data_IF_647100501296
#
_entry.id   IF_647100501296
#
_cell.length_a   1.000
_cell.length_b   1.000
_cell.length_c   1.000
_cell.angle_alpha   90.00
_cell.angle_beta   90.00
_cell.angle_gamma   90.00
#
_symmetry.space_group_name_H-M   'P 1'
#
loop_
_entity.id
_entity.type
_entity.pdbx_description
1 polymer ?
#
# COMPACT_ATOMS: atom_id res chain seq x y z
N UNK A 1 14.16 -20.58 -21.36
CA UNK A 1 15.18 -19.73 -20.43
C UNK A 1 14.03 -18.90 -19.20
N UNK A 2 13.53 -17.88 -19.19
CA UNK A 2 12.25 -17.44 -18.62
C UNK A 2 11.72 -18.24 -17.92
N UNK A 3 10.58 -19.33 -18.16
CA UNK A 3 10.14 -20.07 -17.49
C UNK A 3 10.68 -20.76 -16.43
N UNK A 4 11.89 -21.65 -16.66
CA UNK A 4 12.74 -22.07 -15.63
C UNK A 4 13.13 -21.36 -14.75
N UNK A 5 13.27 -19.94 -15.06
CA UNK A 5 13.71 -18.60 -14.04
C UNK A 5 13.00 -19.08 -12.88
N UNK A 6 11.81 -18.82 -13.76
CA UNK A 6 10.38 -18.63 -12.48
C UNK A 6 10.32 -19.87 -11.37
N UNK A 7 10.07 -21.19 -12.24
CA UNK A 7 10.15 -22.53 -11.56
C UNK A 7 11.26 -22.54 -10.73
N UNK A 8 12.82 -22.28 -10.67
CA UNK A 8 14.10 -21.80 -10.21
C UNK A 8 13.72 -20.65 -9.05
N UNK A 9 13.01 -19.55 -8.99
CA UNK A 9 12.47 -18.42 -8.20
C UNK A 9 11.21 -19.15 -7.24
N UNK A 10 10.23 -19.89 -7.71
CA UNK A 10 9.59 -20.71 -6.76
C UNK A 10 10.19 -21.36 -5.53
N UNK A 11 10.97 -22.05 -5.82
CA UNK A 11 11.59 -23.26 -5.44
C UNK A 11 13.01 -22.54 -4.38
N UNK A 12 12.91 -20.70 -4.01
CA UNK A 12 13.91 -20.05 -3.06
C UNK A 12 15.37 -19.99 -3.83
N UNK A 13 15.50 -21.07 -5.14
CA UNK A 13 17.22 -20.60 -5.90
C UNK A 13 17.16 -19.32 -6.69
N UNK A 14 17.09 -18.32 -5.75
CA UNK A 14 17.05 -16.66 -6.00
C UNK A 14 18.25 -16.34 -6.95
N UNK A 15 19.49 -16.77 -6.42
CA UNK A 15 20.50 -16.54 -7.30
C UNK A 15 20.62 -17.02 -9.15
N UNK A 16 20.22 -18.60 -8.85
CA UNK A 16 19.69 -18.84 -10.01
C UNK A 16 18.92 -18.64 -10.77
N UNK A 17 17.61 -18.47 -10.49
CA UNK A 17 16.61 -17.83 -10.93
C UNK A 17 16.82 -16.45 -11.97
N UNK A 18 17.88 -15.24 -10.73
CA UNK A 18 18.28 -14.31 -11.58
C UNK A 18 19.30 -14.71 -12.52
N UNK A 19 19.76 -15.38 -12.64
CA UNK A 19 21.04 -15.51 -14.34
C UNK A 19 20.10 -15.65 -15.10
N UNK A 20 19.49 -16.79 -14.82
CA UNK A 20 18.79 -16.95 -15.89
C UNK A 20 17.47 -16.34 -16.98
N UNK A 21 16.78 -15.71 -15.80
CA UNK A 21 16.02 -14.56 -15.89
C UNK A 21 16.56 -13.02 -16.56
N UNK A 22 18.16 -12.45 -16.37
CA UNK A 22 18.85 -11.79 -16.80
C UNK A 22 19.45 -12.38 -18.62
N UNK A 23 19.77 -13.46 -18.74
CA UNK A 23 20.43 -14.07 -19.92
C UNK A 23 18.89 -14.05 -20.86
N UNK A 24 17.66 -14.35 -20.42
CA UNK A 24 16.54 -13.96 -20.82
C UNK A 24 16.18 -12.57 -21.25
N UNK A 25 16.73 -11.99 -20.28
CA UNK A 25 16.33 -10.26 -21.21
C UNK A 25 17.27 -9.92 -21.73
N UNK A 26 18.78 -10.59 -21.72
CA UNK A 26 20.30 -10.13 -23.05
C UNK A 26 19.59 -10.84 -23.96
N UNK A 27 18.90 -11.66 -24.36
CA UNK A 27 18.60 -12.39 -25.86
C UNK A 27 17.62 -11.67 -26.22
N UNK A 28 16.90 -10.98 -25.49
CA UNK A 28 15.47 -10.14 -26.02
C UNK A 28 15.96 -8.78 -26.52
N UNK A 29 16.80 -8.20 -25.72
CA UNK A 29 17.55 -6.54 -26.12
C UNK A 29 18.66 -7.01 -27.68
N UNK A 30 19.44 -8.18 -27.20
CA UNK A 30 20.00 -8.33 -28.47
C UNK A 30 19.22 -9.06 -30.13
N UNK A 31 18.08 -9.26 -29.71
CA UNK A 31 16.78 -9.65 -30.88
C UNK A 31 16.54 -7.85 -31.17
N UNK A 32 16.93 -6.66 -30.70
CA UNK A 32 15.89 -5.82 -30.72
C UNK A 32 14.41 -6.11 -30.31
N UNK A 33 14.33 -7.10 -29.17
CA UNK A 33 13.08 -7.19 -28.35
C UNK A 33 12.85 -6.27 -26.93
N UNK A 34 13.84 -5.65 -26.81
CA UNK A 34 14.26 -5.33 -25.82
C UNK A 34 12.88 -4.03 -24.71
N UNK A 35 12.45 -3.42 -26.08
CA UNK A 35 11.08 -2.55 -25.08
C UNK A 35 9.93 -3.73 -25.11
N UNK A 36 10.02 -4.63 -25.24
CA UNK A 36 8.64 -5.75 -26.04
C UNK A 36 8.05 -5.85 -24.75
N UNK A 37 6.86 -6.19 -24.68
CA UNK A 37 5.68 -6.57 -23.43
C UNK A 37 6.70 -7.81 -23.19
N UNK A 38 6.89 -8.79 -23.74
CA UNK A 38 7.53 -9.66 -23.07
C UNK A 38 8.98 -9.46 -22.02
N UNK A 39 9.57 -8.66 -23.04
CA UNK A 39 11.05 -7.86 -22.04
C UNK A 39 10.22 -7.26 -20.90
N UNK A 40 9.76 -6.51 -21.10
CA UNK A 40 9.16 -5.68 -20.07
C UNK A 40 8.51 -7.11 -18.71
N UNK A 41 7.65 -7.54 -18.86
CA UNK A 41 7.63 -9.11 -17.70
C UNK A 41 8.59 -9.50 -17.24
N UNK A 42 9.92 -9.76 -18.02
CA UNK A 42 10.76 -10.12 -17.41
C UNK A 42 11.65 -9.07 -16.41
N UNK A 43 12.09 -7.99 -16.98
CA UNK A 43 12.16 -7.19 -16.39
C UNK A 43 11.51 -6.88 -14.44
N UNK A 44 9.98 -6.74 -14.83
CA UNK A 44 9.06 -6.99 -13.72
C UNK A 44 9.50 -8.59 -12.60
N UNK A 45 9.72 -9.11 -12.95
CA UNK A 45 9.83 -10.26 -12.42
C UNK A 45 11.94 -10.17 -12.07
N UNK A 46 12.66 -9.13 -12.44
CA UNK A 46 13.87 -9.17 -12.08
C UNK A 46 14.30 -8.13 -10.77
N UNK A 47 13.23 -7.13 -10.76
CA UNK A 47 12.54 -6.17 -9.94
C UNK A 47 11.88 -6.85 -8.66
N UNK A 48 11.10 -7.63 -8.90
CA UNK A 48 10.58 -8.61 -7.69
C UNK A 48 12.16 -9.19 -7.01
N UNK A 49 12.73 -10.02 -8.08
CA UNK A 49 13.67 -10.96 -7.21
C UNK A 49 15.34 -9.94 -6.38
N UNK A 50 15.00 -8.85 -6.98
CA UNK A 50 15.91 -7.64 -5.68
C UNK A 50 15.42 -7.14 -4.97
N UNK A 51 14.16 -6.85 -5.29
CA UNK A 51 13.29 -6.49 -4.08
C UNK A 51 13.09 -7.55 -2.51
N UNK A 52 13.16 -8.89 -3.27
CA UNK A 52 13.13 -10.23 -2.36
C UNK A 52 14.43 -10.12 -1.34
N UNK A 53 15.43 -10.19 -1.99
CA UNK A 53 16.87 -10.27 -1.83
C UNK A 53 17.83 -8.56 -1.26
N UNK A 54 16.47 -8.08 -0.88
CA UNK A 54 16.52 -6.42 0.01
C UNK A 54 17.89 -5.72 -0.93
N UNK A 55 18.02 -5.84 -2.45
CA UNK A 55 18.81 -5.23 -3.25
C UNK A 55 18.34 -3.92 -3.71
N UNK A 56 17.72 -2.85 -3.24
CA UNK A 56 16.88 -1.90 -3.99
C UNK A 56 17.39 -0.86 -4.81
N UNK A 57 18.79 -0.75 -4.85
CA UNK A 57 19.37 -0.42 -6.04
C UNK A 57 19.33 -0.60 -7.31
N UNK A 58 19.68 -2.11 -7.53
CA UNK A 58 19.40 -3.25 -8.33
C UNK A 58 17.82 -3.29 -8.72
N UNK A 59 16.79 -2.91 -7.64
CA UNK A 59 15.35 -2.85 -8.34
C UNK A 59 14.66 -1.59 -8.99
N UNK A 60 15.59 0.14 -8.31
CA UNK A 60 15.44 1.09 -8.76
C UNK A 60 15.59 1.09 -10.39
N UNK A 61 17.42 0.63 -10.72
CA UNK A 61 17.47 0.89 -12.04
C UNK A 61 16.67 -0.18 -13.18
N UNK A 62 16.53 -1.52 -12.28
CA UNK A 62 15.21 -1.98 -13.83
C UNK A 62 14.14 -1.26 -13.82
N UNK A 63 13.27 -0.87 -12.37
CA UNK A 63 12.08 -0.09 -12.62
C UNK A 63 12.26 0.95 -13.24
N UNK A 64 13.17 1.87 -12.63
CA UNK A 64 13.59 3.24 -13.50
C UNK A 64 13.87 2.90 -15.63
N UNK A 65 14.03 1.85 -15.93
CA UNK A 65 14.27 1.40 -17.39
C UNK A 65 12.98 0.75 -17.84
N UNK A 66 11.93 0.20 -16.70
CA UNK A 66 10.61 -0.43 -17.10
C UNK A 66 9.96 0.85 -17.63
N UNK A 67 10.03 1.74 -16.25
CA UNK A 67 9.00 3.39 -16.70
C UNK A 67 9.54 4.07 -17.70
N UNK A 68 10.60 3.97 -18.13
CA UNK A 68 10.93 4.77 -19.20
C UNK A 68 10.39 3.97 -20.64
N UNK A 69 10.65 2.86 -21.04
CA UNK A 69 10.22 2.02 -22.03
C UNK A 69 8.20 2.89 -21.94
N UNK A 70 7.82 2.11 -20.58
CA UNK A 70 6.20 2.69 -20.71
C UNK A 70 6.23 3.99 -21.27
N UNK A 71 6.58 5.04 -20.50
CA UNK A 71 6.36 6.39 -21.09
C UNK A 71 6.89 7.00 -22.41
N UNK A 72 7.84 6.23 -22.80
CA UNK A 72 7.76 6.36 -24.44
C UNK A 72 6.67 5.78 -25.37
N UNK A 73 6.31 4.12 -25.20
CA UNK A 73 5.72 3.65 -25.45
C UNK A 73 3.68 3.93 -25.34
N UNK A 74 3.80 4.35 -23.99
CA UNK A 74 2.07 4.28 -23.82
C UNK A 74 2.24 5.79 -23.44
N UNK A 75 3.05 6.61 -23.11
CA UNK A 75 2.70 7.89 -22.33
C UNK A 75 2.08 8.06 -20.89
N UNK A 76 2.03 9.13 -20.13
CA UNK A 76 1.71 9.37 -18.59
C UNK A 76 0.32 8.97 -18.70
N UNK A 77 -0.82 9.33 -19.49
CA UNK A 77 -1.76 9.01 -19.67
C UNK A 77 -2.22 7.45 -19.32
N UNK A 78 -1.73 6.75 -19.34
CA UNK A 78 -1.98 5.38 -19.18
C UNK A 78 -1.70 4.94 -17.78
N UNK A 79 -2.76 3.85 -17.11
CA UNK A 79 -2.49 3.18 -15.87
C UNK A 79 -1.29 1.99 -16.00
N UNK A 80 -0.57 1.73 -16.87
CA UNK A 80 -0.12 0.80 -17.34
C UNK A 80 1.62 1.26 -16.98
N UNK A 81 1.78 2.99 -17.14
CA UNK A 81 2.74 3.93 -17.02
C UNK A 81 2.54 3.90 -15.78
N UNK A 82 1.52 4.43 -15.15
CA UNK A 82 1.18 4.74 -13.43
C UNK A 82 1.69 3.87 -12.91
N UNK A 83 1.24 2.24 -13.19
CA UNK A 83 1.59 0.90 -12.14
C UNK A 83 3.22 0.82 -11.94
N UNK A 84 3.72 1.17 -13.27
CA UNK A 84 5.54 1.16 -13.16
C UNK A 84 6.18 2.37 -12.42
N UNK A 85 5.74 3.64 -12.53
CA UNK A 85 6.00 4.44 -11.44
C UNK A 85 5.87 4.32 -10.49
N UNK A 86 4.54 3.79 -9.77
CA UNK A 86 4.17 3.77 -8.51
C UNK A 86 5.06 2.22 -8.08
N UNK A 87 5.48 1.31 -8.88
CA UNK A 87 6.63 0.59 -8.27
C UNK A 87 7.91 0.89 -8.08
N UNK A 88 8.48 1.94 -8.83
CA UNK A 88 9.64 2.58 -9.10
C UNK A 88 9.75 3.69 -7.93
N UNK A 89 8.22 4.48 -7.16
CA UNK A 89 8.19 5.35 -5.90
C UNK A 89 8.15 4.60 -4.24
N UNK A 90 7.50 3.59 -4.65
CA UNK A 90 7.65 2.51 -3.71
C UNK A 90 9.04 1.67 -2.84
N UNK A 91 9.74 1.34 -4.23
CA UNK A 91 11.60 1.39 -3.84
C UNK A 91 12.09 2.32 -3.58
N UNK A 92 11.52 3.32 -3.97
CA UNK A 92 12.37 5.10 -3.48
C UNK A 92 11.66 5.26 -2.43
N UNK A 93 10.79 5.34 -1.92
CA UNK A 93 10.45 5.03 -0.30
C UNK A 93 10.92 4.34 0.34
N UNK A 94 11.57 2.49 -0.15
CA UNK A 94 11.67 1.93 0.87
C UNK A 94 13.36 2.35 0.72
N UNK A 95 14.22 3.01 0.07
CA UNK A 95 15.47 3.78 0.02
C UNK A 95 15.50 5.04 0.72
N UNK A 96 14.40 5.37 0.93
CA UNK A 96 14.85 6.41 2.25
C UNK A 96 14.23 8.51 1.34
N UNK A 97 14.26 7.72 -0.41
CA UNK A 97 14.39 8.88 -0.93
C UNK A 97 12.91 9.71 -1.66
N UNK A 98 13.31 10.24 -0.08
CA UNK A 98 11.52 10.83 -0.25
C UNK A 98 10.72 11.89 -1.06
N UNK A 99 12.15 12.71 -1.41
CA UNK A 99 11.40 13.81 -2.60
C UNK A 99 10.80 12.98 -4.10
N UNK A 100 11.88 12.13 -4.40
CA UNK A 100 11.64 11.63 -5.94
C UNK A 100 10.70 10.94 -5.78
N UNK A 101 10.09 9.77 -4.67
CA UNK A 101 9.05 9.05 -4.51
C UNK A 101 8.04 10.29 -4.70
N UNK A 102 7.57 11.36 -3.90
CA UNK A 102 6.52 12.12 -4.00
C UNK A 102 6.07 12.78 -4.95
N UNK A 103 7.01 12.97 -6.06
CA UNK A 103 6.58 13.59 -6.99
C UNK A 103 6.66 12.61 -8.34
N UNK A 104 6.67 11.30 -7.96
CA UNK A 104 5.98 9.95 -9.16
C UNK A 104 4.78 10.04 -8.38
N UNK A 105 4.33 9.87 -7.42
CA UNK A 105 3.06 9.06 -6.40
C UNK A 105 2.28 10.43 -6.34
N UNK A 106 2.60 11.65 -6.92
CA UNK A 106 1.51 12.77 -7.08
C UNK A 106 1.00 12.87 -8.61
N UNK A 107 1.84 12.24 -9.50
CA UNK A 107 1.93 12.22 -10.70
C UNK A 107 1.00 10.86 -10.79
N UNK A 108 1.22 10.20 -9.80
CA UNK A 108 0.55 8.73 -10.02
C UNK A 108 -1.13 9.10 -10.01
N UNK A 109 -1.36 10.26 -8.77
CA UNK A 109 -2.89 10.65 -8.29
C UNK A 109 -3.37 11.23 -9.42
N UNK A 110 -2.49 12.17 -9.80
CA UNK A 110 -3.45 13.09 -11.03
C UNK A 110 -4.18 12.26 -11.69
N UNK A 111 -3.16 11.17 -12.72
CA UNK A 111 -3.61 10.22 -13.76
C UNK A 111 -4.88 9.61 -13.37
N UNK A 112 -4.37 9.03 -12.42
CA UNK A 112 -5.74 7.93 -11.79
C UNK A 112 -6.94 8.69 -11.31
N UNK A 113 -7.09 10.06 -10.88
CA UNK A 113 -7.96 10.86 -10.44
C UNK A 113 -8.61 11.00 -12.18
N UNK A 114 -7.91 11.01 -12.97
CA UNK A 114 -8.50 11.89 -14.65
C UNK A 114 -8.92 10.58 -15.27
N UNK A 115 -8.63 9.22 -14.85
CA UNK A 115 -8.82 8.21 -15.54
C UNK A 115 -9.81 6.86 -14.87
N UNK A 116 -9.74 7.07 -13.40
CA UNK A 116 -11.13 6.36 -12.70
C UNK A 116 -11.77 7.30 -11.66
N UNK A 117 -13.06 5.83 -11.65
CA UNK A 117 -13.97 6.52 -10.62
C UNK A 117 -13.30 7.43 -9.39
N UNK A 118 -13.97 8.72 -8.59
CA UNK A 118 -13.38 9.36 -7.44
C UNK A 118 -13.16 8.11 -6.27
N UNK A 119 -14.16 7.18 -6.09
CA UNK A 119 -13.92 6.48 -5.18
C UNK A 119 -13.42 4.59 -5.70
N UNK A 120 -12.77 5.22 -6.32
CA UNK A 120 -11.72 3.56 -7.14
C UNK A 120 -10.06 3.46 -5.86
N UNK A 121 -10.24 1.97 -5.82
CA UNK A 121 -9.29 1.77 -4.74
C UNK A 121 -8.07 2.03 -4.83
N UNK A 122 -8.11 2.36 -6.05
CA UNK A 122 -6.17 2.95 -6.55
C UNK A 122 -5.71 4.20 -5.97
N UNK A 123 -6.79 4.95 -5.90
CA UNK A 123 -6.66 6.31 -5.79
C UNK A 123 -6.78 6.25 -3.93
N UNK A 124 -7.31 5.74 -3.47
CA UNK A 124 -7.08 5.19 -2.05
C UNK A 124 -6.01 4.62 -1.71
N UNK A 125 -4.86 3.91 -2.07
CA UNK A 125 -3.91 3.01 -2.25
C UNK A 125 -2.68 3.58 -2.46
N UNK A 126 -2.82 4.91 -3.55
CA UNK A 126 -1.76 6.50 -3.67
C UNK A 126 -1.73 7.39 -2.34
N UNK A 127 -3.25 7.97 -2.36
CA UNK A 127 -2.97 8.50 -1.01
C UNK A 127 -2.25 7.63 0.44
N UNK A 128 -2.36 6.53 0.26
CA UNK A 128 -1.47 5.99 1.26
C UNK A 128 -0.27 5.62 1.31
N UNK A 129 0.16 5.52 0.16
CA UNK A 129 1.76 5.83 -0.05
C UNK A 129 2.22 7.02 -0.23
N UNK A 130 1.52 8.46 -0.26
CA UNK A 130 1.83 9.54 -0.27
C UNK A 130 1.97 9.94 1.04
N UNK A 131 0.77 9.64 2.07
CA UNK A 131 0.89 9.94 3.61
C UNK A 131 2.13 8.80 3.98
N UNK A 132 2.68 7.82 3.66
CA UNK A 132 3.95 6.92 4.15
C UNK A 132 4.99 8.31 3.69
N UNK A 133 4.99 8.46 2.55
CA UNK A 133 5.87 9.56 2.30
C UNK A 133 6.39 10.87 3.16
N UNK A 134 5.42 11.14 3.37
CA UNK A 134 5.24 12.03 4.23
C UNK A 134 5.50 12.44 5.59
N UNK A 135 5.05 10.75 6.20
CA UNK A 135 5.37 10.52 7.49
C UNK A 135 6.92 10.59 7.48
N UNK A 136 7.89 9.83 6.45
CA UNK A 136 9.22 9.42 6.19
C UNK A 136 10.18 10.50 6.17
N UNK A 137 9.27 11.57 5.15
CA UNK A 137 10.08 13.20 5.58
C UNK A 137 9.63 14.01 6.84
N UNK A 138 8.60 13.58 7.01
CA UNK A 138 8.44 13.92 8.47
C UNK A 138 9.55 13.30 9.52
N UNK A 139 10.23 11.94 9.55
CA UNK A 139 10.96 11.48 10.32
C UNK A 139 12.22 12.13 10.31
N UNK A 140 12.92 12.57 9.05
CA UNK A 140 14.15 12.95 8.33
C UNK A 140 14.28 14.15 9.11
N UNK A 141 13.21 14.66 9.09
CA UNK A 141 13.73 16.41 9.20
C UNK A 141 12.92 17.09 10.65
N UNK A 142 12.34 16.04 11.18
CA UNK A 142 11.61 16.37 13.19
C UNK A 142 12.85 16.92 13.67
N UNK A 143 13.95 16.90 13.15
CA UNK A 143 15.16 17.94 14.84
C UNK A 143 15.56 19.01 13.79
N UNK A 144 15.49 18.93 12.67
CA UNK A 144 15.98 20.10 11.79
C UNK A 144 15.25 21.23 11.76
N UNK A 145 13.36 21.02 11.23
CA UNK A 145 12.36 21.94 11.10
C UNK A 145 11.45 21.57 11.60
N UNK A 146 10.85 21.85 12.97
CA UNK A 146 9.82 21.65 13.71
C UNK A 146 8.56 22.22 12.79
N UNK A 147 8.73 22.90 12.00
CA UNK A 147 7.75 23.79 11.56
C UNK A 147 7.39 23.01 10.23
N UNK A 148 8.05 22.86 9.17
CA UNK A 148 8.13 21.76 8.33
C UNK A 148 7.90 20.81 8.59
N UNK A 149 8.16 19.79 9.43
CA UNK A 149 7.70 18.25 10.30
C UNK A 149 6.27 18.34 10.95
N UNK A 150 5.44 19.80 11.40
CA UNK A 150 4.22 19.55 11.40
C UNK A 150 3.40 20.08 10.16
N UNK A 151 4.09 20.93 9.47
CA UNK A 151 3.42 20.69 7.97
C UNK A 151 2.74 19.06 7.28
N UNK A 152 4.02 18.60 7.32
CA UNK A 152 4.37 17.34 6.50
C UNK A 152 3.24 16.23 6.90
N UNK A 153 3.16 16.65 8.65
CA UNK A 153 2.26 15.79 9.35
C UNK A 153 0.47 16.20 9.09
N UNK A 154 0.30 17.27 8.97
CA UNK A 154 -0.81 17.47 8.41
C UNK A 154 -1.06 17.34 6.91
N UNK A 155 -0.17 17.14 6.19
CA UNK A 155 -0.05 16.70 4.73
C UNK A 155 -0.35 15.25 4.48
N UNK A 156 0.33 14.13 5.65
CA UNK A 156 0.02 12.89 6.00
C UNK A 156 -1.45 12.73 6.23
N UNK A 157 -2.04 13.32 7.51
CA UNK A 157 -3.13 13.54 7.66
C UNK A 157 -4.56 13.46 7.05
N UNK A 158 -4.16 14.24 5.98
CA UNK A 158 -5.56 14.90 4.94
C UNK A 158 -5.58 13.59 3.55
N UNK A 159 -4.09 12.92 3.68
CA UNK A 159 -4.37 11.58 2.24
C UNK A 159 -4.69 10.58 3.28
N UNK A 160 -4.53 10.49 4.47
CA UNK A 160 -5.30 9.07 5.38
C UNK A 160 -6.55 9.25 5.38
N UNK A 161 -7.41 10.51 5.63
CA UNK A 161 -8.36 10.93 5.80
C UNK A 161 -9.09 10.45 4.29
N UNK A 162 -8.42 10.81 3.58
CA UNK A 162 -9.08 10.54 2.03
C UNK A 162 -9.28 9.20 1.87
N UNK A 163 -7.74 8.60 2.16
CA UNK A 163 -7.58 7.37 1.56
C UNK A 163 -8.90 6.04 2.57
N UNK A 164 -9.07 6.22 3.69
CA UNK A 164 -10.06 5.90 4.54
C UNK A 164 -11.67 6.27 3.95
N UNK A 165 -11.69 7.01 3.40
CA UNK A 165 -12.90 7.60 2.70
C UNK A 165 -13.23 6.69 1.63
N UNK A 166 -12.51 6.92 0.75
CA UNK A 166 -12.50 6.64 -0.40
C UNK A 166 -12.56 4.90 -0.39
N UNK A 167 -11.81 4.16 0.51
CA UNK A 167 -11.98 3.10 0.40
C UNK A 167 -12.94 2.48 1.06
N UNK A 168 -13.37 3.03 1.99
CA UNK A 168 -14.44 2.68 2.33
C UNK A 168 -16.17 2.74 1.99
N UNK A 169 -16.17 4.08 1.32
CA UNK A 169 -17.35 3.81 0.06
C UNK A 169 -16.96 3.04 -1.09
N UNK A 170 -15.50 2.86 -1.65
CA UNK A 170 -15.76 1.30 -1.98
C UNK A 170 -15.76 0.21 -1.58
N UNK A 171 -15.76 0.02 -0.47
CA UNK A 171 -16.24 -1.32 0.89
C UNK A 171 -17.89 -1.43 0.41
N UNK A 172 -18.45 -0.62 0.81
CA UNK A 172 -19.78 -0.53 1.02
C UNK A 172 -20.61 -0.68 -0.33
N UNK A 173 -19.73 0.01 -1.54
CA UNK A 173 -20.52 -0.32 -3.06
C UNK A 173 -20.67 -1.87 -3.10
N UNK A 174 -19.31 -2.61 -3.31
CA UNK A 174 -18.88 -3.91 -2.85
C UNK A 174 -19.45 -4.86 -2.64
N UNK A 175 -19.93 -4.39 -1.12
CA UNK A 175 -21.33 -4.71 -0.13
C UNK A 175 -22.17 -4.91 -1.05
N UNK A 176 -22.67 -3.57 -1.06
CA UNK A 176 -24.26 -3.61 -1.98
C UNK A 176 -24.53 -4.08 -2.73
N UNK A 177 -23.55 -4.30 -3.56
CA UNK A 177 -23.55 -5.39 -5.21
C UNK A 177 -23.65 -6.42 -4.46
N UNK A 178 -23.38 -7.22 -3.84
CA UNK A 178 -23.55 -8.68 -3.61
C UNK A 178 -24.96 -9.20 -3.15
N UNK A 179 -25.43 -8.33 -2.39
CA UNK A 179 -26.74 -8.61 -1.92
C UNK A 179 -27.77 -8.33 -3.14
N UNK A 180 -27.64 -8.09 -4.31
CA UNK A 180 -28.67 -7.51 -5.27
C UNK A 180 -28.03 -9.01 -6.63
N UNK A 181 -26.91 -9.32 -6.44
CA UNK A 181 -26.54 -10.32 -7.31
C UNK A 181 -26.08 -11.53 -7.16
N UNK A 182 -26.86 -12.57 -6.20
CA UNK A 182 -27.25 -13.80 -6.19
C UNK A 182 -27.03 -14.72 -7.43
N UNK A 183 -27.01 -14.04 -8.49
CA UNK A 183 -26.16 -15.58 -9.86
C UNK A 183 -25.57 -14.93 -10.59
N UNK A 184 -24.22 -15.39 -10.88
CA UNK A 184 -23.48 -15.24 -11.90
C UNK A 184 -22.22 -15.06 -11.52
N UNK A 185 -20.78 -15.66 -12.17
CA UNK A 185 -19.81 -16.14 -12.46
C UNK A 185 -18.46 -14.99 -11.75
N UNK A 186 -19.21 -13.17 -11.37
CA UNK A 186 -18.14 -12.26 -11.73
C UNK A 186 -17.81 -12.14 -9.77
N UNK A 187 -18.12 -13.08 -8.92
CA UNK A 187 -17.68 -13.27 -7.55
C UNK A 187 -15.95 -13.14 -7.25
N UNK A 188 -15.19 -13.40 -7.79
CA UNK A 188 -14.16 -13.90 -8.39
C UNK A 188 -13.11 -12.43 -8.37
N UNK A 189 -13.23 -11.51 -9.00
CA UNK A 189 -13.05 -10.47 -9.13
C UNK A 189 -13.31 -9.25 -7.95
N UNK A 190 -14.74 -9.21 -7.56
CA UNK A 190 -15.61 -8.25 -6.38
C UNK A 190 -15.00 -9.01 -5.13
N UNK A 191 -14.37 -10.05 -4.88
CA UNK A 191 -13.70 -10.50 -3.93
C UNK A 191 -12.25 -10.11 -3.70
N UNK A 192 -11.67 -10.23 -4.52
CA UNK A 192 -10.20 -9.73 -4.76
C UNK A 192 -9.91 -7.97 -4.68
N UNK A 193 -10.81 -7.61 -5.00
CA UNK A 193 -11.40 -5.97 -4.77
C UNK A 193 -11.49 -5.78 -2.93
N UNK A 194 -12.33 -5.86 -2.80
CA UNK A 194 -12.69 -6.10 -1.67
C UNK A 194 -11.59 -6.55 -0.54
N UNK A 195 -10.96 -7.46 -0.94
CA UNK A 195 -9.79 -7.99 -0.15
C UNK A 195 -8.73 -6.84 0.34
N UNK A 196 -7.82 -6.09 -0.95
CA UNK A 196 -7.48 -5.21 -1.40
C UNK A 196 -7.86 -3.89 -0.85
N UNK A 197 -9.03 -3.57 -0.69
CA UNK A 197 -9.68 -2.63 -0.25
C UNK A 197 -9.77 -2.92 1.80
N UNK A 198 -9.88 -3.74 2.05
CA UNK A 198 -9.12 -3.90 3.39
C UNK A 198 -8.15 -3.84 3.75
N UNK A 199 -7.14 -3.99 2.70
CA UNK A 199 -6.16 -4.26 2.96
C UNK A 199 -5.30 -3.07 3.58
N UNK A 200 -5.63 -2.20 2.48
CA UNK A 200 -5.72 -0.76 2.28
C UNK A 200 -6.02 0.38 3.33
N UNK A 201 -7.88 -0.38 3.86
CA UNK A 201 -7.84 0.08 5.01
C UNK A 201 -7.49 0.08 6.34
N UNK A 202 -6.99 -1.19 6.52
CA UNK A 202 -6.15 -1.38 7.83
C UNK A 202 -4.83 -0.87 7.99
N UNK A 203 -4.28 -0.68 6.75
CA UNK A 203 -2.68 0.14 6.35
C UNK A 203 -3.09 1.31 6.73
N UNK A 204 -3.67 1.91 6.35
CA UNK A 204 -4.48 3.45 6.34
C UNK A 204 -4.72 4.00 7.80
N UNK A 205 -5.77 3.09 8.45
CA UNK A 205 -6.06 3.52 9.99
C UNK A 205 -4.54 3.10 10.77
N UNK A 206 -3.85 2.18 10.44
CA UNK A 206 -2.66 1.38 11.00
C UNK A 206 -1.67 3.01 11.08
N UNK A 207 -1.49 3.51 9.71
CA UNK A 207 -0.81 4.76 9.61
C UNK A 207 -0.93 5.56 10.44
N UNK A 208 -2.38 5.96 10.74
CA UNK A 208 -3.38 7.24 11.18
C UNK A 208 -2.78 7.49 12.64
N UNK A 209 -3.58 6.23 12.86
CA UNK A 209 -2.75 5.77 14.68
C UNK A 209 -0.83 6.20 14.86
N UNK A 210 -0.20 6.29 14.12
CA UNK A 210 1.13 6.00 13.75
C UNK A 210 1.55 7.64 13.74
N UNK A 211 0.50 8.06 13.04
CA UNK A 211 0.53 9.72 13.12
C UNK A 211 0.45 10.68 14.18
N UNK A 212 -0.99 10.21 14.51
CA UNK A 212 -1.16 10.76 15.52
C UNK A 212 0.03 10.42 17.16
N UNK A 213 0.45 9.48 17.11
CA UNK A 213 1.44 9.49 18.01
C UNK A 213 2.62 10.18 17.60
N UNK A 214 2.95 10.22 16.68
CA UNK A 214 4.24 11.18 16.28
C UNK A 214 3.83 12.44 16.29
N UNK A 215 2.64 12.76 16.34
CA UNK A 215 2.14 14.45 16.40
C UNK A 215 2.02 14.86 17.93
N UNK A 216 1.86 13.85 18.58
CA UNK A 216 1.81 14.13 20.06
C UNK A 216 2.99 14.02 21.17
N UNK A 217 3.90 13.71 20.08
CA UNK A 217 5.83 13.55 20.33
C UNK A 217 5.59 15.21 20.02
N UNK A 218 5.38 15.55 18.78
CA UNK A 218 5.96 17.13 18.76
C UNK A 218 5.32 18.08 19.82
N UNK A 219 3.82 17.59 20.29
CA UNK A 219 3.63 18.88 20.71
C UNK A 219 3.93 19.08 22.50
N UNK A 220 5.09 17.67 23.03
CA UNK A 220 5.28 18.04 24.39
C UNK A 220 4.04 18.01 25.25
N UNK A 221 3.10 17.25 24.75
CA UNK A 221 1.47 17.27 26.15
C UNK A 221 1.78 16.65 27.28
N UNK A 222 2.21 17.11 27.93
CA UNK A 222 2.04 16.84 29.53
C UNK A 222 1.47 15.53 29.86
N UNK A 223 1.84 14.31 30.76
CA UNK A 223 1.25 12.97 30.58
C UNK A 223 -0.36 13.02 31.70
N UNK A 224 -1.32 13.29 30.69
CA UNK A 224 -2.45 13.19 31.02
C UNK A 224 -3.80 12.91 30.80
N UNK A 225 -3.53 12.74 29.14
CA UNK A 225 -4.61 11.31 28.39
C UNK A 225 -4.04 11.22 26.66
N UNK A 226 -2.76 10.31 27.27
CA UNK A 226 -1.69 10.24 25.51
C UNK A 226 -2.69 9.36 25.08
N UNK A 227 -2.75 9.56 23.54
CA UNK A 227 -3.28 8.81 22.52
C UNK A 227 -4.78 8.51 21.91
N UNK A 228 -5.89 9.42 22.96
CA UNK A 228 -7.08 9.11 22.51
C UNK A 228 -7.27 9.02 21.15
N UNK A 229 -6.80 9.74 20.07
CA UNK A 229 -6.73 9.55 18.66
C UNK A 229 -6.22 8.28 17.82
N UNK A 230 -5.02 8.17 18.53
CA UNK A 230 -4.09 7.24 18.19
C UNK A 230 -4.91 5.64 18.38
N UNK A 231 -5.36 5.65 19.37
CA UNK A 231 -6.51 4.42 20.34
C UNK A 231 -7.53 4.33 19.45
N UNK A 232 -7.95 5.27 18.94
CA UNK A 232 -9.41 5.35 18.38
C UNK A 232 -9.18 4.74 16.60
N UNK A 233 -8.25 5.25 16.22
CA UNK A 233 -7.81 5.21 14.88
C UNK A 233 -7.77 3.22 14.80
N UNK A 234 -6.89 2.60 15.89
CA UNK A 234 -6.80 1.03 16.00
C UNK A 234 -7.86 0.50 16.47
N UNK A 235 -9.26 0.98 16.90
CA UNK A 235 -9.81 0.66 17.84
C UNK A 235 -11.05 0.54 16.12
N UNK A 236 -11.23 1.65 15.35
CA UNK A 236 -11.39 1.55 14.08
C UNK A 236 -11.13 0.81 13.15
N UNK A 237 -9.36 0.12 12.95
CA UNK A 237 -8.98 -1.09 12.12
C UNK A 237 -9.65 -2.16 12.68
N UNK A 238 -9.46 -2.46 14.04
CA UNK A 238 -10.04 -3.62 14.75
C UNK A 238 -11.52 -3.83 14.37
N UNK A 239 -12.54 -2.77 14.10
CA UNK A 239 -13.98 -2.74 13.82
C UNK A 239 -13.85 -2.89 12.57
N UNK A 240 -13.15 -2.04 11.78
CA UNK A 240 -13.73 -2.65 10.10
C UNK A 240 -12.67 -4.22 9.49
N UNK A 241 -12.30 -4.82 10.16
CA UNK A 241 -11.85 -6.59 9.94
C UNK A 241 -12.90 -7.35 9.95
N UNK A 242 -13.11 -6.87 11.59
CA UNK A 242 -14.71 -7.30 12.33
C UNK A 242 -15.57 -7.36 11.12
N UNK A 243 -16.51 -6.41 11.13
CA UNK A 243 -17.77 -6.00 10.21
C UNK A 243 -17.03 -7.14 8.74
N UNK A 244 -16.23 -6.92 8.27
CA UNK A 244 -15.86 -7.64 7.22
C UNK A 244 -15.89 -9.32 6.62
N UNK A 245 -15.26 -9.60 8.25
CA UNK A 245 -15.51 -11.18 8.61
C UNK A 245 -16.76 -11.17 9.06
N UNK A 246 -17.84 -10.80 9.51
CA UNK A 246 -19.24 -11.33 9.51
C UNK A 246 -19.83 -11.40 8.17
N UNK A 247 -19.15 -10.25 7.20
CA UNK A 247 -20.53 -10.67 5.85
C UNK A 247 -19.29 -11.76 4.73
N UNK A 248 -18.24 -11.96 5.18
CA UNK A 248 -17.38 -13.34 4.32
C UNK A 248 -16.55 -14.01 5.27
N UNK A 249 -17.45 -15.54 5.44
CA UNK A 249 -17.38 -16.41 5.85
C UNK A 249 -15.97 -17.13 5.75
N UNK A 250 -15.02 -16.66 4.59
CA UNK A 250 -13.55 -17.47 4.44
C UNK A 250 -12.82 -16.16 4.26
N UNK A 251 -12.55 -15.85 5.30
CA UNK A 251 -11.28 -15.22 5.21
C UNK A 251 -9.86 -15.17 5.98
N UNK A 252 -10.35 -16.72 6.13
CA UNK A 252 -9.01 -17.77 6.92
C UNK A 252 -7.26 -17.99 6.09
N UNK A 253 -8.21 -17.78 4.83
CA UNK A 253 -7.24 -17.99 3.65
C UNK A 253 -5.79 -16.94 3.63
N UNK A 254 -5.74 -15.94 3.86
CA UNK A 254 -5.61 -14.40 3.76
C UNK A 254 -4.38 -13.72 4.67
N UNK A 255 -3.42 -14.36 4.76
CA UNK A 255 -1.77 -14.26 5.52
C UNK A 255 -2.09 -12.73 5.82
N UNK A 256 -2.00 -12.04 4.54
CA UNK A 256 -2.02 -10.30 4.32
C UNK A 256 -2.55 -9.97 5.86
N UNK A 257 -4.10 -10.28 5.36
CA UNK A 257 -4.75 -9.28 6.49
C UNK A 257 -4.97 -9.96 7.40
N UNK A 258 -4.81 -11.08 7.50
CA UNK A 258 -4.29 -11.56 9.32
C UNK A 258 -3.69 -10.62 9.94
N UNK A 259 -1.95 -10.38 9.31
CA UNK A 259 -1.08 -9.70 9.90
C UNK A 259 -0.85 -8.44 10.12
N UNK A 260 -1.47 -7.94 9.16
CA UNK A 260 -2.19 -6.56 9.50
C UNK A 260 -3.15 -6.25 10.72
N UNK A 261 -4.25 -6.98 10.72
CA UNK A 261 -4.93 -7.05 11.78
C UNK A 261 -4.07 -7.26 13.31
N UNK A 262 -3.29 -8.41 13.40
CA UNK A 262 -2.30 -8.75 14.61
C UNK A 262 -1.83 -8.08 14.72
N UNK A 263 -0.96 -7.10 13.94
CA UNK A 263 -0.19 -6.02 14.15
C UNK A 263 -0.99 -4.75 14.73
N UNK A 264 -2.23 -4.31 14.43
CA UNK A 264 -3.00 -3.10 14.81
C UNK A 264 -3.65 -3.86 15.94
N UNK A 265 -3.76 -4.80 16.47
CA UNK A 265 -4.11 -5.34 17.52
C UNK A 265 -3.08 -5.16 18.82
N UNK A 266 -2.33 -6.11 18.39
CA UNK A 266 -0.58 -5.64 19.12
C UNK A 266 -0.38 -4.08 19.94
N UNK A 267 -0.61 -3.70 18.72
CA UNK A 267 -0.64 -2.11 18.78
C UNK A 267 -1.57 -1.95 20.11
N UNK A 268 -3.01 -1.51 19.58
CA UNK A 268 -4.39 -1.67 20.71
C UNK A 268 -3.74 -2.27 21.92
N UNK A 269 -3.72 -3.19 22.02
CA UNK A 269 -3.25 -3.85 23.32
C UNK A 269 -2.15 -3.12 24.11
N UNK A 270 -0.92 -2.75 23.44
CA UNK A 270 0.02 -1.45 24.15
C UNK A 270 -0.06 -0.64 24.88
N UNK A 271 -1.23 0.06 23.93
CA UNK A 271 -1.95 1.31 24.19
C UNK A 271 -3.11 1.51 25.38
N UNK A 272 -4.26 0.08 24.99
CA UNK A 272 -4.84 0.38 25.80
C UNK A 272 -4.68 -0.63 27.01
N UNK A 273 -3.74 -1.38 27.47
CA UNK A 273 -3.88 -2.16 28.58
C UNK A 273 -4.68 -3.19 28.66
N UNK A 274 -4.99 -3.83 29.58
CA UNK A 274 -6.26 -5.42 29.56
C UNK A 274 -7.48 -4.92 29.22
N UNK A 275 -7.57 -3.96 29.16
CA UNK A 275 -9.45 -3.42 28.86
C UNK A 275 -9.87 -3.70 27.47
N UNK A 276 -9.37 -4.55 26.38
CA UNK A 276 -9.86 -5.13 25.19
C UNK A 276 -10.16 -6.53 25.58
N UNK A 277 -10.48 -6.93 26.54
CA UNK A 277 -10.92 -8.31 26.84
C UNK A 277 -12.39 -7.93 27.50
N UNK A 278 -12.98 -7.91 26.23
CA UNK A 278 -14.50 -7.89 26.65
C UNK A 278 -15.15 -6.64 26.25
N UNK A 279 -15.30 -5.49 27.72
CA UNK A 279 -15.98 -4.38 27.59
C UNK A 279 -15.25 -3.42 26.27
N UNK A 280 -14.43 -3.27 26.10
CA UNK A 280 -14.04 -1.69 24.99
C UNK A 280 -14.53 -2.08 23.27
N UNK A 281 -14.90 -3.20 23.60
CA UNK A 281 -15.74 -3.52 22.19
C UNK A 281 -17.32 -3.06 22.13
N UNK A 282 -17.76 -3.43 23.10
CA UNK A 282 -19.03 -3.26 23.04
C UNK A 282 -19.71 -1.78 23.45
N UNK A 283 -18.96 -0.98 23.69
CA UNK A 283 -19.41 0.48 24.15
C UNK A 283 -18.93 1.56 22.03
N UNK A 284 -17.90 0.65 21.68
CA UNK A 284 -18.02 1.02 20.07
C UNK A 284 -19.58 0.96 19.31
N UNK A 285 -19.77 0.09 19.46
CA UNK A 285 -21.08 -0.51 18.49
C UNK A 285 -22.30 0.33 18.63
N UNK A 286 -22.03 1.62 19.99
CA UNK A 286 -23.24 2.19 20.25
C UNK A 286 -23.21 3.63 20.27
N UNK A 287 -22.22 3.85 19.57
CA UNK A 287 -22.04 5.27 19.03
C UNK A 287 -21.82 5.82 17.87
N UNK A 288 -22.44 4.66 16.44
CA UNK A 288 -22.73 4.95 15.26
C UNK A 288 -24.32 5.05 15.03
#
# INVERSE_FOLDING_TARGET
MYQIGMVLYLQGKEKDAEIIIKDSISMLEKSGEGESIVCIRRLRSLSQIYLKSHRLDDAEMVQRKILNIMEFSKGWKSLDTVIAAESLALTLQASSETKQSKELLERCLEVRRALLPGDHIQIGANLLHLARVAMLDFSQNKKLDVSRAKAELGIAKDYLHNSIRIVRQCLDTILKQKDKSKKTSVRGHTSKEAQAALVILLQSLSTLSSLELAKEELQEIQKGDINVKAKEALLQCIAAYNEFVVHKKSIADYPEIKNEYLSCFKRAQSLLGNKLDGEGIQKLNQTS
#
